data_IF_182039425946
#
_entry.id   IF_182039425946
#
_cell.length_a   1.000
_cell.length_b   1.000
_cell.length_c   1.000
_cell.angle_alpha   90.00
_cell.angle_beta   90.00
_cell.angle_gamma   90.00
#
_symmetry.space_group_name_H-M   'P 1'
#
loop_
_entity.id
_entity.type
_entity.pdbx_description
1 polymer ?
#
# COMPACT_ATOMS: atom_id res chain seq x y z
N UNK A 1 -9.67 -4.66 -6.77
CA UNK A 1 -9.47 -3.22 -7.03
C UNK A 1 -10.54 -1.85 -5.94
N UNK A 2 -9.95 -0.76 -5.60
CA UNK A 2 -11.33 -0.21 -4.64
C UNK A 2 -12.22 -0.19 -5.76
N UNK A 3 -13.24 -1.14 -5.26
CA UNK A 3 -14.67 -1.07 -6.27
C UNK A 3 -15.24 -0.14 -6.13
N UNK A 4 -15.84 0.78 -4.30
CA UNK A 4 -16.40 1.66 -4.78
C UNK A 4 -15.70 3.05 -4.74
N UNK A 5 -16.66 4.09 -5.27
CA UNK A 5 -16.02 5.18 -5.25
C UNK A 5 -15.03 6.00 -4.96
N UNK A 6 -16.02 5.59 -3.25
CA UNK A 6 -15.42 6.65 -2.01
C UNK A 6 -13.81 5.69 -1.70
N UNK A 7 -13.72 4.21 -2.20
CA UNK A 7 -12.23 3.71 -1.62
C UNK A 7 -11.28 4.10 -2.57
N UNK A 8 -11.65 3.67 -4.42
CA UNK A 8 -10.78 4.56 -5.30
C UNK A 8 -10.28 5.66 -5.09
N UNK A 9 -11.07 7.00 -4.59
CA UNK A 9 -11.08 7.94 -4.11
C UNK A 9 -9.93 7.97 -2.95
N UNK A 10 -10.13 7.71 -1.83
CA UNK A 10 -9.07 7.43 -0.21
C UNK A 10 -7.86 6.77 -1.11
N UNK A 11 -8.18 5.92 -2.01
CA UNK A 11 -6.59 5.10 -2.59
C UNK A 11 -5.82 5.86 -3.60
N UNK A 12 -6.68 6.99 -4.01
CA UNK A 12 -5.73 7.65 -5.33
C UNK A 12 -5.26 9.05 -4.55
N UNK A 13 -5.60 9.32 -2.93
CA UNK A 13 -5.17 10.23 -2.49
C UNK A 13 -4.09 9.94 -1.75
N UNK A 14 -4.40 8.81 -1.07
CA UNK A 14 -2.64 8.20 -0.84
C UNK A 14 -1.96 8.42 -1.52
N UNK A 15 -2.09 7.42 -2.97
CA UNK A 15 -1.23 7.41 -4.07
C UNK A 15 0.21 9.11 -4.53
N UNK A 16 -1.28 9.95 -4.31
CA UNK A 16 -0.80 11.19 -4.89
C UNK A 16 0.27 11.64 -3.63
N UNK A 17 -0.06 11.45 -2.30
CA UNK A 17 0.72 11.62 -1.25
C UNK A 17 2.30 11.46 -1.06
N UNK A 18 2.04 9.82 -1.46
CA UNK A 18 3.45 8.88 -1.60
C UNK A 18 3.94 9.54 -2.82
N UNK A 19 3.32 9.78 -4.07
CA UNK A 19 3.94 10.63 -5.64
C UNK A 19 4.81 11.92 -5.07
N UNK A 20 4.26 12.84 -4.45
CA UNK A 20 4.89 14.32 -3.55
C UNK A 20 6.12 13.79 -2.41
N UNK A 21 6.09 12.71 -2.13
CA UNK A 21 7.26 11.75 -1.03
C UNK A 21 7.94 11.58 -1.78
N UNK A 22 8.06 10.82 -3.06
CA UNK A 22 9.39 10.17 -3.87
C UNK A 22 9.59 11.45 -4.58
N UNK A 23 9.31 12.59 -4.82
CA UNK A 23 9.40 13.83 -5.73
C UNK A 23 10.45 14.55 -4.85
N UNK A 24 10.15 14.59 -3.45
CA UNK A 24 10.99 15.02 -2.33
C UNK A 24 12.08 14.33 -1.96
N UNK A 25 11.83 13.39 -1.91
CA UNK A 25 13.14 12.01 -2.13
C UNK A 25 14.26 12.48 -3.69
N UNK A 26 13.34 12.48 -4.90
CA UNK A 26 14.22 12.54 -6.09
C UNK A 26 15.18 14.42 -5.25
N UNK A 27 14.32 15.27 -5.23
CA UNK A 27 15.19 16.56 -4.73
C UNK A 27 16.13 16.45 -4.02
N UNK A 28 15.79 15.72 -2.66
CA UNK A 28 17.05 15.98 -1.91
C UNK A 28 18.20 14.93 -2.50
N UNK A 29 17.86 13.50 -3.07
CA UNK A 29 19.19 13.11 -4.07
C UNK A 29 20.06 13.75 -4.81
N UNK A 30 19.48 14.65 -5.58
CA UNK A 30 19.84 15.44 -6.20
C UNK A 30 21.04 16.58 -5.46
N UNK A 31 20.07 16.99 -4.54
CA UNK A 31 20.68 18.32 -3.81
C UNK A 31 22.05 17.72 -3.33
N UNK A 32 22.30 16.61 -3.03
CA UNK A 32 23.40 15.69 -2.34
C UNK A 32 22.96 16.08 -1.09
N UNK A 33 22.08 16.05 -0.32
CA UNK A 33 21.33 15.89 1.16
C UNK A 33 22.03 15.03 2.11
N UNK A 34 22.32 15.39 3.06
CA UNK A 34 22.96 14.01 4.12
C UNK A 34 21.78 12.71 4.19
N UNK A 35 22.88 11.73 4.39
CA UNK A 35 22.31 10.37 4.80
C UNK A 35 21.22 10.38 5.59
N UNK A 36 20.97 10.87 6.97
CA UNK A 36 20.35 10.45 7.67
C UNK A 36 18.66 11.31 6.90
N UNK A 37 18.64 12.71 6.47
CA UNK A 37 17.36 12.85 5.91
C UNK A 37 17.08 12.48 4.87
N UNK A 38 17.72 11.71 3.90
CA UNK A 38 17.40 10.76 3.22
C UNK A 38 16.73 9.41 3.52
N UNK A 39 17.83 8.48 4.67
CA UNK A 39 16.91 7.73 5.24
C UNK A 39 15.64 7.83 6.00
N UNK A 40 15.31 8.91 6.52
CA UNK A 40 13.91 9.56 7.21
C UNK A 40 12.76 9.62 6.36
N UNK A 41 13.02 10.01 4.96
CA UNK A 41 12.36 9.91 3.70
C UNK A 41 11.97 8.62 2.91
N UNK A 42 12.95 7.39 3.38
CA UNK A 42 12.64 6.41 2.84
C UNK A 42 11.42 5.61 4.04
N UNK A 43 12.20 5.77 5.32
CA UNK A 43 11.20 5.44 5.92
C UNK A 43 10.12 6.02 6.16
N UNK A 44 9.56 7.04 5.39
CA UNK A 44 8.16 7.96 5.33
C UNK A 44 7.53 6.99 4.71
N UNK A 45 8.01 7.20 3.33
CA UNK A 45 7.64 6.54 2.31
C UNK A 45 7.59 4.44 2.35
N UNK A 46 8.24 3.87 2.92
CA UNK A 46 7.34 2.72 3.48
C UNK A 46 6.56 2.76 3.91
N UNK A 47 6.81 3.05 4.86
CA UNK A 47 5.36 3.53 5.78
C UNK A 47 4.32 3.98 5.22
N UNK A 48 4.50 4.72 4.34
CA UNK A 48 3.19 5.15 3.64
C UNK A 48 2.42 4.01 1.94
N UNK A 49 3.62 3.60 1.77
CA UNK A 49 3.34 2.26 0.91
C UNK A 49 2.61 1.02 1.65
N UNK A 50 3.42 0.77 2.86
CA UNK A 50 2.40 -0.22 3.66
C UNK A 50 0.93 -0.32 4.11
N UNK A 51 1.08 0.97 4.53
CA UNK A 51 -0.19 2.18 4.95
C UNK A 51 -1.54 1.23 3.74
N UNK A 52 -0.80 2.25 2.68
CA UNK A 52 -1.78 1.80 1.69
C UNK A 52 -2.40 0.19 1.30
N UNK A 53 -1.18 -0.09 1.03
CA UNK A 53 -1.35 -1.95 0.74
C UNK A 53 -2.03 -2.81 1.98
N UNK A 54 -2.02 -2.39 3.19
CA UNK A 54 -2.74 -2.72 4.15
C UNK A 54 -4.78 -2.37 3.72
N UNK A 55 -4.82 -1.31 3.44
CA UNK A 55 -5.76 -0.81 2.96
C UNK A 55 -6.79 -1.41 1.96
N UNK A 56 -5.80 -1.49 0.76
CA UNK A 56 -6.11 -2.44 -0.64
C UNK A 56 -6.12 -3.77 -0.18
N UNK A 57 -5.51 -4.30 0.30
CA UNK A 57 -5.66 -5.72 1.02
C UNK A 57 -6.91 -5.99 1.77
N UNK A 58 -7.29 -5.30 2.75
CA UNK A 58 -8.73 -5.03 3.46
C UNK A 58 -9.86 -4.99 2.62
N UNK A 59 -9.84 -4.48 1.67
CA UNK A 59 -10.48 -4.42 0.67
C UNK A 59 -10.78 -5.55 -0.24
N UNK A 60 -9.85 -6.14 -1.02
CA UNK A 60 -9.81 -7.07 -1.24
C UNK A 60 -10.17 -8.24 -0.64
N UNK A 61 -10.02 -8.58 0.50
CA UNK A 61 -9.95 -9.81 1.08
C UNK A 61 -11.78 -9.35 2.00
N UNK A 62 -12.46 -8.56 1.83
CA UNK A 62 -13.84 -8.59 2.17
C UNK A 62 -14.78 -8.69 1.09
N UNK A 63 -14.13 -8.42 0.18
CA UNK A 63 -14.27 -9.11 -1.37
C UNK A 63 -14.85 -10.03 -1.77
N UNK A 64 -13.57 -11.14 -1.52
CA UNK A 64 -13.33 -12.44 -1.77
C UNK A 64 -14.50 -12.97 -0.51
N UNK A 65 -14.10 -12.33 0.76
CA UNK A 65 -15.69 -13.36 1.44
C UNK A 65 -16.80 -12.93 1.13
N UNK A 66 -17.40 -11.91 0.21
CA UNK A 66 -18.39 -11.37 -0.10
C UNK A 66 -19.03 -12.90 -1.20
N UNK A 67 -17.73 -13.12 -1.85
CA UNK A 67 -18.16 -13.88 -3.22
C UNK A 67 -18.08 -14.94 -3.02
N UNK A 68 -17.05 -15.34 -1.58
CA UNK A 68 -16.82 -16.77 -1.34
C UNK A 68 -18.01 -18.25 -1.78
N UNK A 69 -16.99 -19.07 -1.87
CA UNK A 69 -17.98 -20.39 -2.11
C UNK A 69 -17.24 -21.14 -0.81
N UNK A 70 -16.60 -22.51 -0.59
CA UNK A 70 -16.92 -22.97 0.69
C UNK A 70 -15.23 -22.71 1.52
N UNK A 71 -15.59 -22.89 2.81
CA UNK A 71 -14.45 -22.43 3.59
C UNK A 71 -12.92 -22.42 3.16
N UNK A 72 -12.59 -23.55 2.97
CA UNK A 72 -11.07 -23.79 2.51
C UNK A 72 -10.47 -23.38 1.56
N UNK A 73 -11.36 -22.65 0.33
CA UNK A 73 -10.90 -22.24 -0.94
C UNK A 73 -10.37 -20.83 -0.25
N UNK A 74 -11.36 -20.10 0.70
CA UNK A 74 -11.14 -18.65 0.66
C UNK A 74 -9.86 -18.57 1.95
N UNK A 75 -9.82 -19.66 2.79
CA UNK A 75 -8.52 -19.97 3.97
C UNK A 75 -7.15 -20.12 2.98
N UNK A 76 -7.14 -20.46 1.82
CA UNK A 76 -5.95 -20.74 0.94
C UNK A 76 -5.82 -19.42 -0.05
N UNK A 77 -6.96 -18.67 -0.42
CA UNK A 77 -6.62 -17.62 -0.63
C UNK A 77 -6.00 -16.41 -0.18
N UNK A 78 -6.65 -16.04 1.00
CA UNK A 78 -6.24 -15.21 2.28
C UNK A 78 -4.67 -15.89 2.92
N UNK A 79 -4.30 -16.98 3.01
CA UNK A 79 -3.56 -17.41 3.50
C UNK A 79 -1.82 -17.07 2.02
N UNK A 80 -2.15 -16.90 1.09
CA UNK A 80 -1.47 -16.52 0.06
C UNK A 80 -0.92 -15.49 -0.90
N UNK A 81 -2.67 -14.52 -0.30
CA UNK A 81 -2.11 -12.84 -0.37
C UNK A 81 -1.49 -12.29 0.70
N UNK A 82 -1.77 -12.93 2.24
CA UNK A 82 -0.26 -12.74 3.20
C UNK A 82 0.79 -12.75 3.11
N UNK A 83 1.19 -13.93 2.46
CA UNK A 83 2.80 -14.32 2.22
C UNK A 83 2.95 -14.00 1.13
N UNK A 84 2.36 -12.94 0.19
CA UNK A 84 3.15 -12.66 -0.97
C UNK A 84 3.49 -10.78 -0.51
N UNK A 85 2.40 -10.36 0.05
CA UNK A 85 2.64 -8.72 0.78
C UNK A 85 2.81 -8.53 1.77
N UNK A 86 3.33 -9.62 2.82
CA UNK A 86 3.76 -9.34 3.77
C UNK A 86 5.03 -9.63 4.58
N UNK A 87 5.95 -9.72 3.52
CA UNK A 87 7.56 -10.01 3.91
C UNK A 87 8.04 -9.10 4.45
#
# INVERSE_FOLDING_TARGET
>A
MPHSPADKKKALTRVRRIKGQAEALERALESGADCAPVLQQLAALRGAVNGLMAEVMDSHIREQLAEAGPPEQLAQDLTTLVRTYLR
#
